data_IF_342160631872
#
_entry.id   IF_342160631872
#
_cell.length_a   1.000
_cell.length_b   1.000
_cell.length_c   1.000
_cell.angle_alpha   90.00
_cell.angle_beta   90.00
_cell.angle_gamma   90.00
#
_symmetry.space_group_name_H-M   'P 1'
#
loop_
_entity.id
_entity.type
_entity.pdbx_description
1 polymer ?
#
# COMPACT_ATOMS: atom_id res chain seq x y z
N UNK A 1 24.91 -29.75 20.22
CA UNK A 1 25.81 -29.42 19.27
C UNK A 1 24.59 -29.16 17.82
N UNK A 2 23.59 -27.96 17.98
CA UNK A 2 22.82 -27.49 17.10
C UNK A 2 23.65 -27.33 15.59
N UNK A 3 23.07 -28.01 14.75
CA UNK A 3 23.57 -27.90 13.74
C UNK A 3 23.33 -26.65 13.18
N UNK A 4 24.41 -25.63 12.74
CA UNK A 4 24.15 -23.98 12.57
C UNK A 4 23.53 -24.35 10.75
N UNK A 5 23.55 -25.51 10.37
CA UNK A 5 22.89 -25.93 9.08
C UNK A 5 21.53 -25.43 8.84
N UNK A 6 20.58 -26.35 10.07
CA UNK A 6 19.68 -26.58 10.56
C UNK A 6 18.49 -25.07 11.02
N UNK A 7 19.54 -24.08 11.70
CA UNK A 7 18.90 -22.97 11.74
C UNK A 7 18.47 -22.10 10.67
N UNK A 8 19.57 -22.45 10.15
CA UNK A 8 19.83 -21.30 8.31
C UNK A 8 18.44 -21.51 7.75
N UNK A 9 18.19 -23.10 7.71
CA UNK A 9 17.05 -23.23 6.85
C UNK A 9 15.85 -23.12 7.42
N UNK A 10 15.73 -23.33 8.21
CA UNK A 10 14.89 -22.50 9.44
C UNK A 10 14.54 -20.83 8.83
N UNK A 11 15.06 -20.21 9.44
CA UNK A 11 14.95 -18.79 9.36
C UNK A 11 14.49 -18.34 7.28
N UNK A 12 15.29 -19.62 6.18
CA UNK A 12 14.99 -19.31 5.03
C UNK A 12 13.32 -19.49 5.24
N UNK A 13 13.29 -20.85 5.22
CA UNK A 13 12.26 -21.15 5.08
C UNK A 13 10.58 -20.17 5.84
N UNK A 14 11.07 -19.99 6.82
CA UNK A 14 9.72 -18.59 7.21
C UNK A 14 9.86 -17.09 6.89
N UNK A 15 11.22 -16.64 6.06
CA UNK A 15 11.23 -15.55 5.22
C UNK A 15 10.28 -16.03 3.65
N UNK A 16 10.56 -16.92 3.33
CA UNK A 16 9.68 -17.39 1.90
C UNK A 16 8.49 -17.54 2.14
N UNK A 17 8.05 -18.31 3.38
CA UNK A 17 6.58 -18.19 3.35
C UNK A 17 5.77 -16.68 4.07
N UNK A 18 6.66 -15.79 4.78
CA UNK A 18 6.17 -15.00 5.05
C UNK A 18 6.39 -13.69 4.02
N UNK A 19 7.15 -13.73 2.69
CA UNK A 19 7.01 -12.73 1.49
C UNK A 19 5.69 -13.22 0.47
N UNK A 20 5.83 -14.69 0.42
CA UNK A 20 4.92 -15.73 0.01
C UNK A 20 3.27 -15.33 0.11
N UNK A 21 2.96 -15.20 1.64
CA UNK A 21 1.89 -14.31 2.25
C UNK A 21 1.39 -13.04 1.94
N UNK A 22 2.58 -12.29 2.08
CA UNK A 22 1.99 -11.04 1.89
C UNK A 22 1.98 -10.69 0.54
N UNK A 23 2.80 -11.23 -0.66
CA UNK A 23 2.70 -10.75 -1.87
C UNK A 23 1.25 -11.31 -1.94
N UNK A 24 1.04 -12.40 -1.91
CA UNK A 24 -0.55 -12.99 -2.06
C UNK A 24 -1.61 -12.28 -1.33
N UNK A 25 -1.29 -11.63 -0.43
CA UNK A 25 -1.75 -10.64 0.23
C UNK A 25 -2.42 -9.11 -0.38
N UNK A 26 -1.05 -8.56 -0.71
CA UNK A 26 -0.90 -7.84 -1.48
C UNK A 26 -1.74 -7.36 -3.00
N UNK A 27 -1.58 -9.08 -3.86
CA UNK A 27 -2.51 -8.97 -5.10
C UNK A 27 -3.64 -8.89 -4.88
N UNK A 28 -3.79 -9.89 -3.78
CA UNK A 28 -5.66 -10.38 -4.04
C UNK A 28 -6.75 -9.26 -3.12
N UNK A 29 -5.65 -8.27 -2.74
CA UNK A 29 -6.91 -7.72 -1.72
C UNK A 29 -6.82 -6.15 -2.36
N UNK A 30 -7.72 -5.52 -2.69
CA UNK A 30 -8.28 -4.27 -3.01
C UNK A 30 -8.44 -3.02 -1.85
N UNK A 31 -7.04 -1.91 -2.77
CA UNK A 31 -7.80 -0.65 -1.57
C UNK A 31 -8.87 -0.66 -0.80
N UNK A 32 -9.85 -0.71 -1.69
CA UNK A 32 -11.16 -0.53 -1.32
C UNK A 32 -11.41 -1.64 0.21
N UNK A 33 -11.00 -2.32 -0.44
CA UNK A 33 -11.46 -3.44 0.85
C UNK A 33 -11.03 -3.19 2.38
N UNK A 34 -9.99 -2.78 1.98
CA UNK A 34 -8.91 -2.47 3.24
C UNK A 34 -9.64 -1.49 4.24
N UNK A 35 -9.95 -0.12 3.27
CA UNK A 35 -10.41 1.17 3.63
C UNK A 35 -11.75 0.82 4.19
N UNK A 36 -12.71 -0.15 3.86
CA UNK A 36 -14.04 -0.73 4.50
C UNK A 36 -13.16 -1.45 5.80
N UNK A 37 -12.44 -2.42 5.35
CA UNK A 37 -12.47 -2.99 6.75
C UNK A 37 -11.76 -2.01 8.05
N UNK A 38 -10.69 -0.86 7.71
CA UNK A 38 -10.29 -0.19 8.73
C UNK A 38 -11.34 0.94 9.31
N UNK A 39 -12.66 1.16 9.00
CA UNK A 39 -13.87 1.50 8.81
C UNK A 39 -14.91 0.58 10.10
N UNK A 40 -14.71 -0.95 10.08
CA UNK A 40 -14.95 -1.80 10.29
C UNK A 40 -14.88 -1.97 11.97
N UNK A 41 -13.29 -1.63 11.76
CA UNK A 41 -12.41 -1.32 13.26
C UNK A 41 -12.48 -0.27 13.93
N UNK A 42 -13.35 0.41 13.61
CA UNK A 42 -14.19 2.04 14.51
C UNK A 42 -13.01 3.07 14.33
N UNK A 43 -11.57 3.08 13.49
CA UNK A 43 -10.78 3.91 13.01
C UNK A 43 -11.89 5.16 12.47
N UNK A 44 -11.17 6.57 13.09
CA UNK A 44 -12.08 7.51 13.01
C UNK A 44 -11.68 7.61 11.19
N UNK A 45 -13.00 8.48 10.59
CA UNK A 45 -12.81 8.79 9.16
C UNK A 45 -11.82 10.01 9.03
N UNK A 46 -11.84 10.49 10.08
CA UNK A 46 -10.57 11.60 9.18
C UNK A 46 -9.19 11.28 9.55
N UNK A 47 -8.67 9.78 9.58
CA UNK A 47 -7.41 9.19 9.05
C UNK A 47 -7.95 8.70 7.69
N UNK A 48 -9.05 7.60 7.86
CA UNK A 48 -9.23 6.59 6.83
C UNK A 48 -9.49 7.86 5.45
N UNK A 49 -10.01 8.43 5.52
CA UNK A 49 -10.04 9.44 3.86
C UNK A 49 -9.42 10.12 3.59
N UNK A 50 -8.29 10.74 4.48
CA UNK A 50 -6.91 11.22 3.84
C UNK A 50 -5.97 10.28 3.42
N UNK A 51 -5.92 8.70 4.21
CA UNK A 51 -5.29 7.41 3.89
C UNK A 51 -5.47 7.13 2.55
N UNK A 52 -6.74 6.97 2.01
CA UNK A 52 -7.42 6.38 1.08
C UNK A 52 -6.84 7.41 -0.12
N UNK A 53 -7.21 8.65 0.07
CA UNK A 53 -7.15 9.24 -1.15
C UNK A 53 -5.25 9.66 -1.17
N UNK A 54 -4.33 9.38 -0.33
CA UNK A 54 -2.98 9.46 -0.82
C UNK A 54 -2.40 8.10 -1.60
N UNK A 55 -3.43 7.03 -0.94
CA UNK A 55 -2.67 5.91 -1.47
C UNK A 55 -3.00 5.73 -3.35
N UNK A 56 -4.61 6.46 -3.31
CA UNK A 56 -5.07 6.34 -4.93
C UNK A 56 -4.29 7.57 -5.86
N UNK A 57 -4.35 8.53 -4.93
CA UNK A 57 -3.25 9.42 -5.43
C UNK A 57 -1.94 9.04 -5.88
N UNK A 58 -0.82 8.42 -5.17
CA UNK A 58 0.10 7.71 -5.73
C UNK A 58 0.47 7.48 -7.22
N UNK A 59 -0.50 6.36 -7.88
CA UNK A 59 -0.51 6.77 -9.56
C UNK A 59 -0.64 7.66 -10.06
N UNK A 60 -1.52 8.65 -9.89
CA UNK A 60 -1.41 9.97 -10.32
C UNK A 60 -0.48 10.81 -10.11
N UNK A 61 0.43 10.78 -9.18
CA UNK A 61 1.49 11.90 -8.60
C UNK A 61 2.87 11.03 -9.58
N UNK A 62 3.04 9.82 -10.08
CA UNK A 62 3.54 9.09 -10.75
C UNK A 62 3.27 9.49 -12.27
N UNK A 63 2.20 9.87 -12.59
CA UNK A 63 2.29 10.36 -14.03
C UNK A 63 2.52 11.63 -14.03
N UNK A 64 2.50 12.29 -12.94
CA UNK A 64 2.43 14.03 -13.26
C UNK A 64 4.50 13.80 -13.08
N UNK A 65 4.43 13.56 -12.34
CA UNK A 65 6.14 13.28 -12.07
C UNK A 65 6.58 12.89 -13.62
N UNK A 66 6.63 12.50 -13.80
CA UNK A 66 6.80 11.97 -15.58
C UNK A 66 6.13 13.09 -16.44
N UNK A 67 5.21 13.76 -16.86
CA UNK A 67 5.01 14.81 -17.36
C UNK A 67 5.56 16.46 -16.76
N UNK A 68 6.13 16.38 -15.84
CA UNK A 68 6.95 17.45 -15.07
C UNK A 68 8.35 17.19 -15.28
N UNK A 69 8.86 15.68 -15.47
CA UNK A 69 10.31 15.59 -16.26
C UNK A 69 9.90 15.77 -17.08
N UNK A 70 9.03 15.79 -18.58
CA UNK A 70 9.24 16.23 -19.79
C UNK A 70 8.74 17.62 -20.11
N UNK A 71 8.09 18.34 -18.96
CA UNK A 71 8.39 19.85 -19.43
C UNK A 71 9.58 19.87 -19.01
N UNK A 72 10.58 19.52 -17.67
CA UNK A 72 11.63 20.19 -17.70
C UNK A 72 12.84 19.86 -18.62
N UNK A 73 12.62 19.23 -19.76
CA UNK A 73 13.54 18.91 -20.77
C UNK A 73 13.27 19.69 -22.03
N UNK A 74 11.93 20.61 -22.09
CA UNK A 74 11.57 21.82 -23.03
C UNK A 74 12.24 22.86 -22.36
N UNK A 75 12.20 23.21 -21.33
CA UNK A 75 13.34 23.77 -20.80
C UNK A 75 14.69 23.95 -20.69
N UNK A 76 15.30 22.74 -21.35
CA UNK A 76 16.25 22.72 -21.48
C UNK A 76 17.29 22.42 -19.95
N UNK A 77 16.39 22.01 -19.30
CA UNK A 77 16.93 21.87 -17.97
C UNK A 77 17.73 20.45 -17.65
N UNK A 78 16.89 19.68 -18.78
CA UNK A 78 17.19 17.78 -18.04
C UNK A 78 17.57 17.89 -19.57
N UNK A 79 17.99 17.87 -20.87
CA UNK A 79 18.23 17.56 -21.86
C UNK A 79 19.22 16.47 -22.12
N UNK A 80 20.60 16.27 -21.74
CA UNK A 80 21.49 15.38 -21.86
C UNK A 80 21.76 15.03 -20.18
N UNK A 81 22.08 13.52 -20.18
CA UNK A 81 22.63 13.22 -19.48
C UNK A 81 23.76 13.58 -18.05
N UNK A 82 24.02 14.39 -19.19
CA UNK A 82 25.59 15.21 -18.53
C UNK A 82 25.35 16.29 -17.84
N UNK A 83 24.09 17.22 -18.28
CA UNK A 83 23.59 18.31 -17.59
C UNK A 83 23.01 17.68 -15.85
N UNK A 84 22.60 16.70 -15.48
CA UNK A 84 22.52 16.49 -14.39
C UNK A 84 23.33 16.60 -13.26
N UNK A 85 24.38 16.07 -14.05
CA UNK A 85 25.96 16.41 -13.06
C UNK A 85 26.57 17.48 -13.39
N UNK A 86 26.53 18.28 -14.13
CA UNK A 86 26.87 19.23 -14.13
C UNK A 86 26.19 20.85 -13.44
N UNK A 87 24.77 20.59 -13.33
CA UNK A 87 23.98 21.29 -12.87
C UNK A 87 23.00 20.90 -11.70
N UNK A 88 23.16 19.69 -10.76
CA UNK A 88 22.20 18.64 -9.88
C UNK A 88 21.44 19.98 -8.99
N UNK A 89 21.88 20.98 -8.25
CA UNK A 89 21.39 21.69 -7.68
C UNK A 89 20.29 22.76 -8.26
N UNK A 90 20.17 23.19 -9.98
CA UNK A 90 19.25 23.95 -10.38
C UNK A 90 18.08 23.32 -10.89
N UNK A 91 18.43 22.01 -11.13
CA UNK A 91 17.73 20.66 -11.87
C UNK A 91 16.06 20.25 -10.84
N UNK A 92 17.22 20.21 -9.32
CA UNK A 92 16.46 19.47 -7.73
C UNK A 92 15.22 20.43 -7.77
N UNK A 93 15.91 21.96 -7.14
CA UNK A 93 15.24 22.88 -7.19
C UNK A 93 13.64 23.68 -7.77
N UNK A 94 14.48 23.31 -9.16
CA UNK A 94 13.08 23.25 -10.36
C UNK A 94 11.91 22.29 -10.41
N UNK A 95 12.55 20.80 -10.27
CA UNK A 95 11.89 19.41 -10.11
C UNK A 95 10.97 19.70 -8.65
N UNK A 96 11.71 20.15 -7.58
CA UNK A 96 10.96 20.50 -6.60
C UNK A 96 9.74 21.39 -6.30
N UNK A 97 9.84 22.13 -6.58
CA UNK A 97 9.26 23.70 -6.93
C UNK A 97 7.94 23.08 -7.88
N UNK A 98 8.16 22.54 -9.16
CA UNK A 98 7.26 22.18 -9.72
C UNK A 98 6.38 21.00 -9.31
N UNK A 99 6.86 20.68 -8.76
CA UNK A 99 5.88 19.16 -7.96
C UNK A 99 5.36 19.81 -6.57
N UNK A 100 5.93 20.54 -5.87
CA UNK A 100 5.05 20.75 -4.84
C UNK A 100 3.98 21.88 -4.96
N UNK A 101 3.98 22.85 -6.15
CA UNK A 101 3.28 23.95 -7.07
C UNK A 101 2.00 23.05 -7.50
N UNK A 102 2.28 21.86 -8.00
CA UNK A 102 1.42 20.76 -9.04
C UNK A 102 0.33 20.05 -7.59
N UNK A 103 1.27 19.58 -6.97
CA UNK A 103 0.82 18.49 -5.74
C UNK A 103 -0.22 19.80 -4.92
N UNK A 104 0.20 20.99 -4.73
CA UNK A 104 -0.46 22.01 -4.16
C UNK A 104 -2.63 22.23 -4.85
N UNK A 105 -1.67 22.78 -6.15
CA UNK A 105 -3.05 22.80 -6.89
C UNK A 105 -3.90 20.79 -6.80
N UNK A 106 -2.94 20.20 -6.85
CA UNK A 106 -4.46 19.15 -7.30
C UNK A 106 -5.18 18.88 -5.50
N UNK A 107 -4.56 19.20 -4.18
CA UNK A 107 -4.85 19.42 -3.19
C UNK A 107 -6.58 20.10 -3.12
N UNK A 108 -5.82 21.56 -3.49
CA UNK A 108 -7.53 21.91 -3.69
C UNK A 108 -8.67 21.80 -4.80
N UNK A 109 -7.72 21.12 -5.54
CA UNK A 109 -8.96 20.50 -6.71
C UNK A 109 -9.76 19.32 -5.67
N UNK A 110 -9.20 18.45 -4.96
CA UNK A 110 -9.40 17.65 -4.61
C UNK A 110 -10.29 18.19 -3.64
N UNK A 111 -9.94 19.05 -2.64
CA UNK A 111 -10.60 19.60 -1.16
C UNK A 111 -11.91 20.48 -2.35
N UNK A 112 -12.26 21.02 -3.34
CA UNK A 112 -13.46 21.46 -3.69
C UNK A 112 -13.78 20.65 -4.01
N UNK A 113 -13.74 19.48 -4.65
CA UNK A 113 -14.59 18.26 -5.37
C UNK A 113 -14.80 17.60 -4.09
N UNK A 114 -14.53 17.29 -3.02
CA UNK A 114 -14.88 16.89 -1.51
C UNK A 114 -15.71 17.56 -1.09
N UNK A 115 -15.51 19.22 -1.16
CA UNK A 115 -16.59 19.85 -0.48
C UNK A 115 -17.93 19.86 -0.97
N UNK A 116 -18.18 19.62 -2.72
CA UNK A 116 -19.07 19.98 -3.31
C UNK A 116 -20.03 18.29 -3.46
N UNK A 117 -18.94 17.48 -2.98
CA UNK A 117 -19.33 16.04 -2.93
C UNK A 117 -20.44 15.84 -1.51
N UNK A 118 -20.23 16.88 -0.62
CA UNK A 118 -20.42 16.60 0.82
C UNK A 118 -19.90 16.22 1.90
N UNK A 119 -18.46 15.43 1.12
CA UNK A 119 -17.50 14.72 2.29
C UNK A 119 -17.35 14.80 3.63
N UNK A 120 -17.62 16.85 3.76
CA UNK A 120 -17.17 17.39 5.00
C UNK A 120 -19.06 16.89 5.63
N UNK A 121 -20.16 16.44 5.16
CA UNK A 121 -21.11 15.88 6.24
C UNK A 121 -20.64 15.36 7.30
N UNK A 122 -20.97 15.45 8.56
CA UNK A 122 -20.70 14.51 9.98
C UNK A 122 -21.73 13.27 10.03
N UNK A 123 -21.91 13.07 9.01
CA UNK A 123 -23.15 12.27 8.58
C UNK A 123 -22.42 11.05 8.27
N UNK A 124 -23.14 9.78 8.88
CA UNK A 124 -22.51 8.30 8.53
C UNK A 124 -22.17 8.49 6.80
N UNK A 125 -21.16 7.84 6.48
CA UNK A 125 -20.92 7.28 5.15
C UNK A 125 -21.50 5.77 4.98
N UNK A 126 -22.03 6.31 3.52
CA UNK A 126 -22.77 4.77 3.09
C UNK A 126 -22.13 4.32 2.18
N UNK A 127 -21.19 3.01 2.51
CA UNK A 127 -20.82 2.29 1.42
C UNK A 127 -21.78 1.50 0.48
N UNK A 128 -21.47 1.51 -0.63
CA UNK A 128 -21.78 0.71 -2.02
C UNK A 128 -22.12 -0.65 -1.57
N UNK A 129 -20.86 -0.91 -0.79
CA UNK A 129 -20.82 -2.57 -0.90
C UNK A 129 -20.11 -2.65 0.64
N UNK A 130 -21.43 -2.82 1.72
CA UNK A 130 -20.78 -2.84 3.50
C UNK A 130 -19.58 -4.46 3.03
N UNK A 131 -18.95 -4.05 4.50
CA UNK A 131 -17.92 -5.56 4.19
C UNK A 131 -18.77 -6.37 5.02
N UNK A 132 -19.90 -7.51 4.68
CA UNK A 132 -20.65 -8.56 5.33
C UNK A 132 -19.66 -9.74 4.79
N UNK A 133 -19.08 -11.08 5.88
CA UNK A 133 -18.69 -12.41 5.78
C UNK A 133 -19.60 -13.37 5.10
N UNK A 134 -18.95 -13.25 3.82
CA UNK A 134 -19.69 -14.07 2.68
C UNK A 134 -19.50 -15.91 3.26
N UNK A 135 -20.34 -17.11 3.12
CA UNK A 135 -20.46 -18.02 3.40
C UNK A 135 -18.91 -18.78 3.55
N UNK A 136 -18.30 -18.33 1.72
CA UNK A 136 -16.73 -19.17 1.46
C UNK A 136 -15.95 -18.14 2.44
N UNK A 137 -16.09 -17.47 3.40
CA UNK A 137 -15.39 -16.85 4.06
C UNK A 137 -14.78 -17.55 5.32
N UNK A 138 -16.34 -18.07 5.83
CA UNK A 138 -16.25 -19.40 6.99
C UNK A 138 -15.56 -20.75 6.51
N UNK A 139 -15.94 -21.13 4.79
CA UNK A 139 -15.39 -22.33 4.76
C UNK A 139 -13.88 -21.95 4.72
N UNK A 140 -13.22 -20.90 3.85
CA UNK A 140 -11.67 -20.51 3.96
C UNK A 140 -10.96 -20.28 5.53
N UNK A 141 -12.02 -20.22 6.34
CA UNK A 141 -11.65 -19.88 7.46
C UNK A 141 -11.23 -21.33 7.98
N UNK A 142 -12.16 -22.30 8.32
CA UNK A 142 -12.15 -23.68 8.80
C UNK A 142 -10.91 -24.33 8.18
N UNK A 143 -10.95 -24.41 6.59
CA UNK A 143 -9.57 -25.19 6.30
C UNK A 143 -8.38 -24.60 6.44
N UNK A 144 -8.30 -23.27 6.84
CA UNK A 144 -6.66 -22.65 7.30
C UNK A 144 -6.51 -23.12 8.25
N UNK A 145 -7.68 -22.87 10.09
CA UNK A 145 -7.65 -23.48 11.10
C UNK A 145 -7.15 -24.77 11.15
N UNK A 146 -7.75 -25.76 10.08
CA UNK A 146 -7.49 -26.98 10.19
C UNK A 146 -5.82 -27.57 9.51
N UNK A 147 -5.47 -26.97 8.94
CA UNK A 147 -3.90 -26.74 8.29
C UNK A 147 -3.51 -26.25 9.44
N UNK A 148 -3.74 -25.31 9.82
CA UNK A 148 -2.29 -24.75 11.01
C UNK A 148 -2.65 -25.72 11.89
N UNK A 149 -3.71 -26.34 12.32
CA UNK A 149 -3.75 -27.26 14.19
C UNK A 149 -2.99 -28.80 13.12
N UNK A 150 -2.95 -29.00 12.05
CA UNK A 150 -1.79 -30.06 11.44
C UNK A 150 -0.59 -29.86 11.40
N UNK A 151 -0.02 -28.67 11.08
CA UNK A 151 1.24 -28.00 10.99
C UNK A 151 2.03 -28.04 12.38
N UNK A 152 1.05 -27.21 13.34
CA UNK A 152 1.43 -27.19 14.64
C UNK A 152 1.25 -28.27 15.55
N UNK A 153 0.41 -29.73 15.14
CA UNK A 153 0.94 -31.00 15.74
C UNK A 153 1.82 -31.78 15.46
N UNK A 154 2.69 -31.76 14.28
CA UNK A 154 3.00 -31.94 13.16
C UNK A 154 4.97 -31.70 13.74
N UNK A 155 4.77 -30.30 14.24
CA UNK A 155 6.11 -29.86 14.69
C UNK A 155 6.52 -29.87 15.99
N UNK A 156 5.60 -30.12 16.81
CA UNK A 156 5.18 -30.89 18.28
C UNK A 156 5.65 -31.71 18.21
N UNK A 157 5.41 -33.09 17.28
CA UNK A 157 5.49 -34.72 17.74
C UNK A 157 7.24 -34.68 16.76
N UNK A 158 7.15 -33.81 15.94
CA UNK A 158 9.08 -33.81 15.39
C UNK A 158 10.07 -33.36 16.47
N UNK A 159 9.23 -32.35 17.66
CA UNK A 159 10.52 -31.55 18.49
C UNK A 159 10.29 -32.78 20.05
N UNK A 160 8.88 -33.78 19.93
CA UNK A 160 8.85 -34.97 20.94
C UNK A 160 9.54 -36.01 20.86
N UNK A 161 9.73 -36.29 19.22
CA UNK A 161 10.91 -36.93 18.64
C UNK A 161 12.00 -37.10 18.37
N UNK A 162 12.44 -35.78 18.68
CA UNK A 162 14.03 -35.20 18.48
C UNK A 162 14.68 -35.14 19.68
#
# INVERSE_FOLDING_TARGET
MENPKAMFVGMVFRGTALATTGLWFAVTTKLRDMTIALEAWRIPNIIILPLTIAVRFIPTLLNESLVIHDSMRLRRLAHRKRDLFTQPHLIGQSYISLVTIRSLKMADELAAVAETRGLARPNQRQFLKPAKFRKNDYYALSILLALAAVLTAASLYVRAAA
#
